data_IF_233805048769
#
_entry.id   IF_233805048769
#
_cell.length_a   1.000
_cell.length_b   1.000
_cell.length_c   1.000
_cell.angle_alpha   90.00
_cell.angle_beta   90.00
_cell.angle_gamma   90.00
#
_symmetry.space_group_name_H-M   'P 1'
#
loop_
_entity.id
_entity.type
_entity.pdbx_description
1 polymer ?
#
# COMPACT_ATOMS: atom_id res chain seq x y z
N UNK A 1 6.79 -5.80 9.63
CA UNK A 1 5.31 -6.56 9.27
C UNK A 1 5.03 -5.50 7.68
N UNK A 2 5.22 -4.70 7.97
CA UNK A 2 4.98 -3.91 6.29
C UNK A 2 5.76 -4.38 5.52
N UNK A 3 7.03 -4.99 5.34
CA UNK A 3 8.78 -5.52 4.64
C UNK A 3 8.39 -7.02 4.73
N UNK A 4 7.76 -7.72 5.36
CA UNK A 4 7.56 -9.12 5.21
C UNK A 4 5.72 -9.25 4.16
N UNK A 5 4.85 -8.01 4.68
CA UNK A 5 4.03 -8.39 3.24
C UNK A 5 4.17 -7.76 2.06
N UNK A 6 4.47 -7.20 1.89
CA UNK A 6 5.22 -6.73 0.94
C UNK A 6 6.44 -6.82 0.21
N UNK A 7 7.28 -7.63 0.78
CA UNK A 7 8.09 -8.40 0.43
C UNK A 7 7.88 -10.03 0.13
N UNK A 8 7.74 -10.39 0.64
CA UNK A 8 7.23 -11.78 0.85
C UNK A 8 6.39 -12.05 -0.44
N UNK A 9 5.02 -11.81 0.17
CA UNK A 9 3.78 -11.76 -0.85
C UNK A 9 4.49 -11.19 -2.14
N UNK A 10 4.90 -10.27 -2.27
CA UNK A 10 5.06 -9.39 -3.52
C UNK A 10 6.11 -10.38 -4.61
N UNK A 11 7.32 -11.24 -3.80
CA UNK A 11 7.74 -12.20 -4.00
C UNK A 11 7.20 -13.28 -4.90
N UNK A 12 6.84 -14.17 -3.76
CA UNK A 12 5.83 -15.67 -3.93
C UNK A 12 4.75 -14.97 -5.28
N UNK A 13 4.14 -14.07 -5.18
CA UNK A 13 2.98 -13.52 -6.62
C UNK A 13 3.87 -13.22 -7.96
N UNK A 14 5.01 -12.72 -7.65
CA UNK A 14 5.68 -12.40 -8.91
C UNK A 14 6.61 -13.77 -9.32
N UNK A 15 6.64 -15.08 -8.77
CA UNK A 15 7.30 -15.81 -9.36
C UNK A 15 6.46 -16.98 -10.10
N UNK A 16 4.73 -16.68 -9.29
CA UNK A 16 3.69 -17.65 -9.63
C UNK A 16 3.27 -16.70 -11.23
N UNK A 17 3.70 -15.37 -11.55
CA UNK A 17 3.29 -14.23 -12.44
C UNK A 17 1.83 -14.33 -12.31
N UNK A 18 1.45 -14.35 -10.24
CA UNK A 18 0.09 -13.83 -10.51
C UNK A 18 -0.46 -12.69 -11.11
N UNK A 19 -1.64 -12.53 -11.50
CA UNK A 19 -2.29 -11.16 -11.80
C UNK A 19 -3.70 -11.14 -11.17
N UNK A 20 -4.40 -9.94 -10.55
CA UNK A 20 -5.15 -10.13 -10.03
C UNK A 20 -6.44 -10.76 -9.71
N UNK A 21 -6.87 -11.71 -11.64
CA UNK A 21 -7.54 -12.60 -11.30
C UNK A 21 -6.92 -13.86 -10.88
N UNK A 22 -5.73 -14.42 -10.45
CA UNK A 22 -6.01 -15.45 -9.90
C UNK A 22 -6.27 -15.75 -8.81
N UNK A 23 -5.96 -14.44 -7.79
CA UNK A 23 -6.35 -14.40 -6.45
C UNK A 23 -7.04 -12.82 -5.97
N UNK A 24 -7.81 -12.34 -6.02
CA UNK A 24 -8.59 -11.41 -6.47
C UNK A 24 -8.60 -11.05 -5.09
N UNK A 25 -9.11 -11.71 -3.72
CA UNK A 25 -9.35 -11.42 -2.44
C UNK A 25 -8.03 -11.03 -2.06
N UNK A 26 -7.09 -12.14 -2.42
CA UNK A 26 -5.62 -11.86 -1.45
C UNK A 26 -4.93 -10.45 -1.93
N UNK A 27 -5.48 -10.05 -2.97
CA UNK A 27 -4.39 -8.89 -3.76
C UNK A 27 -5.09 -7.81 -3.24
N UNK A 28 -6.76 -8.12 -3.08
CA UNK A 28 -6.98 -6.53 -2.68
C UNK A 28 -7.00 -6.15 -1.98
N UNK A 29 -7.27 -7.05 -0.28
CA UNK A 29 -6.58 -6.97 0.73
C UNK A 29 -5.09 -6.27 1.50
N UNK A 30 -4.57 -7.00 0.78
CA UNK A 30 -2.54 -6.95 1.04
C UNK A 30 -2.33 -5.43 -0.10
N UNK A 31 -3.53 -5.33 -1.06
CA UNK A 31 -2.95 -3.91 -1.34
C UNK A 31 -3.57 -2.75 -0.44
N UNK A 32 -4.78 -3.02 0.04
CA UNK A 32 -5.15 -2.05 0.93
C UNK A 32 -4.52 -1.54 2.02
N UNK A 33 -4.53 -2.56 2.60
CA UNK A 33 -3.03 -3.05 4.18
C UNK A 33 -2.18 -2.35 3.85
N UNK A 34 -1.21 -2.87 2.08
CA UNK A 34 0.08 -2.33 2.00
C UNK A 34 -0.18 -0.29 2.14
N UNK A 35 -1.26 -0.07 1.19
CA UNK A 35 -1.50 1.51 0.97
C UNK A 35 -1.97 2.12 2.48
N UNK A 36 -2.59 1.49 3.31
CA UNK A 36 -2.29 1.78 4.59
C UNK A 36 -1.33 2.13 5.95
N UNK A 37 -0.58 1.35 5.47
CA UNK A 37 0.32 0.93 6.14
C UNK A 37 1.20 2.06 5.78
N UNK A 38 1.42 2.06 4.56
CA UNK A 38 2.32 3.72 3.91
C UNK A 38 1.90 4.54 4.42
N UNK A 39 0.77 5.07 4.49
CA UNK A 39 0.40 6.56 4.63
C UNK A 39 0.51 6.24 6.18
N UNK A 40 0.67 5.22 7.10
CA UNK A 40 0.90 5.46 8.11
C UNK A 40 2.33 6.01 8.71
N UNK A 41 3.02 5.19 7.98
CA UNK A 41 4.61 5.09 7.97
C UNK A 41 5.01 6.47 7.99
N UNK A 42 5.04 7.20 6.46
CA UNK A 42 5.17 7.71 6.12
C UNK A 42 4.77 9.14 6.57
N UNK A 43 3.55 8.86 7.75
CA UNK A 43 3.12 10.11 8.70
C UNK A 43 3.62 10.52 9.72
N UNK A 44 4.18 9.20 10.25
CA UNK A 44 5.38 8.98 11.81
C UNK A 44 6.71 9.54 11.31
N UNK A 45 7.70 9.11 10.39
CA UNK A 45 8.90 9.89 9.76
C UNK A 45 8.91 11.40 9.89
N UNK A 46 7.72 11.86 9.37
CA UNK A 46 7.41 13.46 9.32
C UNK A 46 7.00 14.17 10.50
N UNK A 47 6.59 13.18 11.38
CA UNK A 47 6.14 14.07 13.20
C UNK A 47 7.54 13.62 13.76
N UNK A 48 8.83 12.40 13.59
CA UNK A 48 9.70 12.28 13.94
C UNK A 48 10.60 13.23 13.40
N UNK A 49 10.74 13.81 12.00
CA UNK A 49 11.07 14.93 11.59
C UNK A 49 11.34 16.08 12.31
N UNK A 50 10.06 16.46 12.38
CA UNK A 50 9.10 17.36 13.09
C UNK A 50 9.51 17.55 14.15
N UNK A 51 9.66 16.43 15.51
CA UNK A 51 10.61 16.75 16.28
C UNK A 51 12.07 17.10 17.00
N UNK A 52 13.25 16.55 15.68
CA UNK A 52 14.31 17.19 15.46
C UNK A 52 14.43 18.04 15.00
N UNK A 53 13.54 18.63 14.30
CA UNK A 53 13.87 20.32 13.92
C UNK A 53 13.14 21.13 15.10
N UNK A 54 12.51 20.77 16.03
CA UNK A 54 11.80 21.49 17.15
C UNK A 54 12.94 21.78 18.19
N UNK A 55 13.35 20.50 18.23
CA UNK A 55 14.67 20.37 19.10
C UNK A 55 15.92 21.05 18.71
N UNK A 56 16.41 21.31 17.67
CA UNK A 56 17.56 22.14 16.98
C UNK A 56 17.08 23.79 17.33
N UNK A 57 16.00 23.96 17.15
CA UNK A 57 15.38 25.73 16.57
C UNK A 57 14.84 25.59 18.06
N UNK A 58 14.50 25.32 18.78
CA UNK A 58 13.88 25.42 20.09
C UNK A 58 13.72 24.63 21.03
N UNK A 59 14.55 23.98 22.06
CA UNK A 59 14.53 22.70 22.82
C UNK A 59 13.22 22.98 23.92
N UNK A 60 13.37 23.91 24.53
CA UNK A 60 11.75 24.24 25.12
C UNK A 60 10.68 24.37 24.73
N UNK A 61 10.23 24.66 23.43
CA UNK A 61 9.43 24.54 22.73
C UNK A 61 9.22 22.63 22.25
N UNK A 62 10.12 22.43 22.21
CA UNK A 62 10.23 21.12 22.36
C UNK A 62 9.72 19.80 22.97
N UNK A 63 9.97 20.37 24.43
CA UNK A 63 10.17 19.64 25.36
C UNK A 63 8.68 20.11 26.12
N UNK A 64 7.86 21.23 25.20
CA UNK A 64 6.46 21.47 25.69
C UNK A 64 5.59 20.94 25.09
N UNK A 65 6.05 20.71 23.97
CA UNK A 65 5.02 19.68 22.96
C UNK A 65 5.07 18.05 22.78
N UNK A 66 6.73 17.98 23.00
CA UNK A 66 6.54 16.52 23.15
C UNK A 66 6.75 15.69 24.65
N UNK A 67 6.39 16.01 25.34
CA UNK A 67 6.53 15.77 26.97
C UNK A 67 5.26 14.82 27.32
N UNK A 68 5.75 13.37 27.73
CA UNK A 68 4.64 12.59 28.44
C UNK A 68 4.36 11.81 27.42
N UNK A 69 3.01 11.58 28.14
CA UNK A 69 2.07 10.71 27.18
C UNK A 69 1.27 11.53 25.74
N UNK A 70 1.83 12.71 25.54
CA UNK A 70 0.98 13.25 24.40
C UNK A 70 1.47 13.14 23.26
N UNK A 71 2.84 12.60 22.87
CA UNK A 71 3.86 11.96 22.20
C UNK A 71 2.57 11.08 21.55
N UNK A 72 2.23 9.92 22.42
CA UNK A 72 1.63 8.85 21.96
C UNK A 72 0.09 9.20 21.24
N UNK A 73 -0.60 10.20 21.78
CA UNK A 73 -1.64 10.96 21.11
C UNK A 73 -1.42 11.50 19.62
N UNK A 74 -0.18 12.00 20.12
CA UNK A 74 0.07 13.19 18.73
C UNK A 74 0.86 12.34 17.48
N UNK A 75 1.06 10.86 17.72
CA UNK A 75 1.40 10.20 16.40
C UNK A 75 0.07 9.33 16.20
N UNK A 76 -0.30 8.82 17.20
CA UNK A 76 -1.70 8.08 16.90
C UNK A 76 -2.73 8.73 16.12
N UNK A 77 -3.06 10.19 16.39
CA UNK A 77 -3.88 11.46 15.28
C UNK A 77 -3.70 11.06 14.20
N UNK A 78 -2.34 11.36 13.49
CA UNK A 78 -1.83 11.30 12.21
C UNK A 78 -1.63 9.89 11.74
N UNK A 79 -1.74 8.81 12.14
CA UNK A 79 -2.00 7.33 11.53
C UNK A 79 -3.13 7.20 11.52
N UNK A 80 -4.02 7.64 12.33
CA UNK A 80 -5.60 7.40 12.00
C UNK A 80 -5.96 8.15 10.66
N UNK A 81 -5.43 9.09 10.70
CA UNK A 81 -5.78 10.60 9.24
C UNK A 81 -5.33 9.47 7.96
N UNK A 82 -4.61 9.26 8.23
CA UNK A 82 -3.66 8.16 7.36
C UNK A 82 -4.34 6.85 6.98
N UNK A 83 -4.64 6.42 7.79
CA UNK A 83 -5.63 4.83 7.85
C UNK A 83 -6.68 5.43 6.76
N UNK A 84 -7.46 6.26 7.66
CA UNK A 84 -8.46 6.82 6.87
C UNK A 84 -9.03 7.25 5.72
N UNK A 85 -7.62 8.14 4.98
CA UNK A 85 -7.48 8.52 3.79
C UNK A 85 -7.17 7.30 2.82
N UNK A 86 -6.51 6.14 3.27
CA UNK A 86 -6.46 4.95 2.61
C UNK A 86 -7.57 4.28 2.36
N UNK A 87 -8.49 3.99 3.09
CA UNK A 87 -10.07 3.66 2.68
C UNK A 87 -10.71 4.45 1.95
N UNK A 88 -10.39 6.03 1.71
CA UNK A 88 -11.07 6.43 0.82
C UNK A 88 -9.97 6.70 -0.93
N UNK A 89 -9.23 6.03 -0.53
CA UNK A 89 -8.65 5.96 -1.63
C UNK A 89 -8.29 4.48 -2.86
N UNK A 90 -8.44 4.72 -3.97
CA UNK A 90 -8.48 3.12 -4.94
C UNK A 90 -7.37 2.24 -4.03
N UNK A 91 -7.37 0.95 -4.04
CA UNK A 91 -6.01 0.18 -3.61
C UNK A 91 -5.42 0.09 -4.60
N UNK A 92 -4.32 -0.70 -4.20
CA UNK A 92 -3.17 -0.47 -5.10
C UNK A 92 -3.52 -2.22 -5.50
N UNK A 93 -3.10 -2.17 -6.82
CA UNK A 93 -3.05 -3.68 -7.57
C UNK A 93 -2.16 -4.06 -7.55
N UNK A 94 -1.43 -5.66 -7.53
CA UNK A 94 -0.67 -6.24 -8.02
C UNK A 94 -0.50 -6.96 -9.45
N UNK A 95 0.52 -6.48 -10.40
CA UNK A 95 0.50 -6.96 -11.56
C UNK A 95 1.95 -7.94 -11.98
N UNK A 96 2.09 -9.33 -12.17
CA UNK A 96 3.17 -9.74 -12.27
C UNK A 96 3.48 -9.54 -13.39
N UNK A 97 2.84 -8.82 -14.61
CA UNK A 97 3.62 -8.36 -15.43
C UNK A 97 4.70 -7.37 -15.32
N UNK A 98 5.00 -6.03 -14.08
CA UNK A 98 5.71 -5.50 -13.83
C UNK A 98 6.29 -5.72 -12.39
N UNK A 99 6.31 -6.52 -12.06
CA UNK A 99 6.46 -6.96 -10.65
C UNK A 99 6.19 -6.36 -9.72
N UNK A 100 4.65 -5.35 -9.95
CA UNK A 100 4.98 -4.12 -9.16
C UNK A 100 3.45 -4.02 -8.58
N UNK A 101 2.74 -2.62 -7.85
CA UNK A 101 1.53 -2.29 -7.17
C UNK A 101 1.26 -1.65 -8.39
N UNK A 102 -0.12 -0.80 -8.70
CA UNK A 102 -0.64 0.40 -9.48
C UNK A 102 -1.72 0.60 -9.26
N UNK A 103 -2.16 1.57 -8.83
CA UNK A 103 -4.00 2.46 -8.79
C UNK A 103 -4.47 2.00 -9.84
N UNK A 104 -3.88 1.73 -11.34
CA UNK A 104 -4.04 1.25 -12.42
C UNK A 104 -4.45 0.33 -12.62
N UNK A 105 -4.86 -1.21 -12.70
CA UNK A 105 -5.40 -2.31 -13.06
C UNK A 105 -5.30 -2.56 -14.62
N UNK A 106 -5.26 -1.77 -15.36
CA UNK A 106 -4.94 -1.20 -17.19
C UNK A 106 -3.69 -2.25 -17.29
N UNK A 107 -2.69 -1.24 -16.69
CA UNK A 107 -1.19 -0.80 -16.81
C UNK A 107 -0.27 -2.19 -17.87
N UNK A 108 -0.16 -2.38 -18.64
CA UNK A 108 0.46 -3.02 -19.96
C UNK A 108 -0.67 -3.54 -20.46
N UNK A 109 -1.68 -3.51 -20.62
CA UNK A 109 -2.46 -4.48 -21.15
C UNK A 109 -2.72 -3.59 -22.61
N UNK A 110 -2.42 -2.41 -23.03
CA UNK A 110 -1.86 -2.33 -24.39
C UNK A 110 -0.71 -2.73 -25.33
N UNK A 111 -0.05 -3.71 -26.02
CA UNK A 111 0.15 -4.41 -26.75
C UNK A 111 -0.22 -4.31 -28.17
N UNK A 112 0.34 -3.80 -29.23
CA UNK A 112 -0.49 -3.86 -29.91
C UNK A 112 -0.65 -5.18 -31.13
N UNK A 113 0.02 -6.55 -30.00
CA UNK A 113 0.25 -7.68 -30.30
C UNK A 113 -1.32 -8.65 -30.45
N UNK A 114 -2.13 -8.34 -30.42
CA UNK A 114 -3.80 -8.87 -29.78
C UNK A 114 -3.57 -9.90 -28.89
N UNK A 115 -2.32 -9.95 -27.94
CA UNK A 115 -2.69 -10.73 -26.74
C UNK A 115 -3.37 -10.17 -25.59
N UNK A 116 -4.46 -10.12 -25.17
CA UNK A 116 -4.90 -9.59 -24.40
C UNK A 116 -4.69 -10.47 -23.06
N UNK A 117 -3.53 -10.56 -22.57
CA UNK A 117 -2.87 -11.57 -21.63
C UNK A 117 -3.71 -11.89 -20.16
N UNK A 118 -4.09 -10.78 -19.42
CA UNK A 118 -4.23 -10.44 -18.14
C UNK A 118 -5.83 -10.66 -18.03
N UNK A 119 -6.75 -10.06 -18.95
CA UNK A 119 -8.27 -10.01 -19.30
C UNK A 119 -8.77 -11.35 -20.02
N UNK A 120 -8.12 -11.67 -20.78
CA UNK A 120 -8.21 -13.30 -21.49
C UNK A 120 -7.96 -14.26 -20.48
N UNK A 121 -6.83 -14.34 -19.25
CA UNK A 121 -6.92 -15.27 -18.66
C UNK A 121 -8.28 -14.68 -17.17
N UNK A 122 -8.40 -13.12 -17.04
CA UNK A 122 -9.68 -12.93 -16.37
C UNK A 122 -11.09 -14.11 -16.69
N UNK A 123 -11.11 -13.55 -18.44
CA UNK A 123 -12.16 -14.15 -18.89
C UNK A 123 -12.87 -15.47 -18.93
N UNK A 124 -11.19 -16.35 -19.28
CA UNK A 124 -11.19 -17.86 -18.83
C UNK A 124 -11.47 -17.86 -17.85
N UNK A 125 -10.89 -17.75 -16.77
CA UNK A 125 -10.89 -17.76 -14.97
C UNK A 125 -12.34 -17.53 -14.60
N UNK A 126 -13.12 -16.61 -15.18
CA UNK A 126 -14.52 -16.58 -14.61
C UNK A 126 -15.70 -17.33 -15.60
N UNK A 127 -15.21 -17.49 -16.61
CA UNK A 127 -16.24 -18.19 -17.54
C UNK A 127 -16.06 -20.37 -16.71
N UNK A 128 -14.44 -20.40 -16.10
CA UNK A 128 -14.49 -21.53 -15.35
C UNK A 128 -15.30 -21.73 -13.97
N UNK A 129 -15.65 -20.41 -13.30
CA UNK A 129 -15.63 -20.89 -11.90
C UNK A 129 -17.61 -20.01 -11.87
N UNK A 130 -18.05 -20.09 -13.05
CA UNK A 130 -19.44 -19.26 -13.01
C UNK A 130 -20.30 -20.48 -14.74
N UNK A 131 -20.78 -21.67 -14.39
CA UNK A 131 -21.58 -22.62 -15.16
C UNK A 131 -20.68 -23.49 -15.48
#
# INVERSE_FOLDING_TARGET
LVMLMNGLETGILGLMGAVFCDYPTLIYTSGSIGLSLWFAETSAELLLAINRCLELLNPKLAHDIFKGNRTWWLTVVPSIYAVVLSLFTAPILFTGLYFSWFFNPYVGYNDDFGKIQGLLKCLYMLNMHGM
#
